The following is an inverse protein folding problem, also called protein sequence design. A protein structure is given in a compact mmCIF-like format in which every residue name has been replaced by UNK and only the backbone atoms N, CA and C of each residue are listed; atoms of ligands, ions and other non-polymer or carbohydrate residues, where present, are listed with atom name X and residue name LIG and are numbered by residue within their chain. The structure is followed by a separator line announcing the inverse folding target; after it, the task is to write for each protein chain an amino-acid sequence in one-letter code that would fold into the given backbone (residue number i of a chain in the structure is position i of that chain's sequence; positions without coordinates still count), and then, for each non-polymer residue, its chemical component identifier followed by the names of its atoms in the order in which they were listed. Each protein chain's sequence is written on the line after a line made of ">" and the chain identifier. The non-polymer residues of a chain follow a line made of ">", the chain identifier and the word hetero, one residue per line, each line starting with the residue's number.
data_IF_994155927102
#
_entry.id   IF_994155927102
#
_cell.length_a   1.000
_cell.length_b   1.000
_cell.length_c   1.000
_cell.angle_alpha   90.00
_cell.angle_beta   90.00
_cell.angle_gamma   90.00
#
_symmetry.space_group_name_H-M   'P 1'
#
loop_
_entity.id
_entity.type
_entity.pdbx_description
1 polymer ?
#
# COMPACT_ATOMS: atom_id res chain seq x y z
N UNK A 1 -17.09 2.10 18.98
CA UNK A 1 -16.79 1.22 17.43
C UNK A 1 -15.91 1.13 17.32
N UNK A 2 -14.98 1.52 16.91
CA UNK A 2 -13.16 0.65 17.22
C UNK A 2 -13.44 -0.94 18.19
N UNK A 3 -13.89 -0.52 18.88
CA UNK A 3 -14.11 -2.18 19.71
C UNK A 3 -15.18 -3.13 19.17
N UNK A 4 -15.58 -2.81 18.29
CA UNK A 4 -16.79 -3.65 17.81
C UNK A 4 -16.30 -4.48 16.31
N UNK A 5 -14.97 -3.56 15.84
CA UNK A 5 -14.40 -4.07 14.46
C UNK A 5 -12.93 -5.04 15.72
N UNK A 6 -12.54 -4.96 16.01
CA UNK A 6 -11.71 -6.04 17.01
C UNK A 6 -12.03 -6.95 17.34
N UNK A 7 -13.53 -7.05 17.88
CA UNK A 7 -14.14 -7.98 18.87
C UNK A 7 -14.80 -8.78 17.96
N UNK A 8 -15.07 -8.87 16.44
CA UNK A 8 -15.40 -9.80 15.47
C UNK A 8 -14.12 -10.55 14.76
N UNK A 9 -12.97 -10.37 15.32
CA UNK A 9 -12.15 -11.50 15.29
C UNK A 9 -11.76 -13.21 15.19
N UNK A 10 -13.24 -13.27 16.44
CA UNK A 10 -13.60 -14.25 16.73
C UNK A 10 -15.62 -14.11 17.32
N UNK A 11 -16.43 -14.36 16.80
CA UNK A 11 -17.66 -15.29 16.91
C UNK A 11 -18.63 -15.17 16.32
N UNK A 12 -19.45 -16.36 15.62
CA UNK A 12 -20.49 -16.29 14.91
C UNK A 12 -21.57 -16.10 16.04
N UNK A 13 -22.07 -15.53 15.70
CA UNK A 13 -23.99 -14.99 16.13
C UNK A 13 -24.47 -14.00 17.29
N UNK A 14 -24.70 -12.73 17.23
CA UNK A 14 -26.02 -12.41 17.54
C UNK A 14 -26.23 -10.97 17.71
N UNK A 15 -27.43 -10.76 17.82
CA UNK A 15 -28.32 -9.42 16.98
C UNK A 15 -28.26 -8.54 18.40
N UNK A 16 -28.36 -6.89 18.16
CA UNK A 16 -29.48 -6.39 18.63
C UNK A 16 -28.92 -5.25 18.56
N UNK A 17 -29.26 -3.68 18.31
CA UNK A 17 -29.95 -2.62 18.54
C UNK A 17 -29.56 -1.35 18.05
N UNK A 18 -30.92 -0.92 17.81
CA UNK A 18 -31.04 0.11 16.82
C UNK A 18 -31.04 1.37 18.00
N UNK A 19 -31.07 2.44 18.04
CA UNK A 19 -31.04 3.50 17.92
C UNK A 19 -30.22 4.79 18.45
N UNK A 20 -29.94 5.85 17.07
CA UNK A 20 -30.29 7.07 17.64
C UNK A 20 -29.45 7.71 16.47
N UNK A 21 -30.70 8.19 15.27
CA UNK A 21 -30.38 9.53 14.37
C UNK A 21 -32.13 10.39 14.58
N UNK A 22 -31.19 10.97 15.26
CA UNK A 22 -31.98 12.50 15.06
C UNK A 22 -31.76 13.64 15.48
N UNK A 23 -31.72 14.97 14.69
CA UNK A 23 -31.09 16.04 14.88
C UNK A 23 -29.80 16.43 14.40
N UNK A 24 -29.71 16.90 12.97
CA UNK A 24 -28.67 18.20 12.66
C UNK A 24 -29.01 18.54 11.50
N UNK A 25 -29.80 19.56 11.35
CA UNK A 25 -30.35 20.62 9.96
C UNK A 25 -29.55 21.66 10.92
N UNK A 26 -28.35 21.61 10.46
CA UNK A 26 -27.45 23.44 10.35
C UNK A 26 -26.16 23.61 9.99
N UNK A 27 -25.99 23.77 8.54
CA UNK A 27 -24.50 24.48 8.43
C UNK A 27 -24.38 24.16 6.61
N UNK A 28 -25.21 24.73 6.10
CA UNK A 28 -24.57 24.81 4.53
C UNK A 28 -24.69 26.19 4.15
N UNK A 29 -23.50 27.28 4.35
CA UNK A 29 -23.38 28.40 3.11
C UNK A 29 -22.00 29.04 3.96
N UNK A 30 -21.07 28.30 2.62
CA UNK A 30 -19.95 28.60 2.63
C UNK A 30 -19.17 28.04 1.23
N UNK A 31 -19.47 28.44 -0.20
CA UNK A 31 -19.16 28.27 -1.40
C UNK A 31 -17.16 28.16 -1.44
N UNK A 32 -17.04 27.10 -1.86
CA UNK A 32 -16.31 26.77 -3.03
C UNK A 32 -16.43 25.78 -4.15
N UNK A 33 -16.36 25.89 -5.41
CA UNK A 33 -16.88 25.26 -6.02
C UNK A 33 -14.98 24.39 -7.16
N UNK A 34 -14.56 24.11 -7.03
CA UNK A 34 -13.88 23.18 -7.94
C UNK A 34 -14.69 22.88 -9.39
N UNK A 35 -13.92 23.48 -10.60
CA UNK A 35 -14.41 22.97 -11.95
C UNK A 35 -14.46 21.25 -12.23
N UNK A 36 -15.20 20.45 -12.25
CA UNK A 36 -15.03 19.27 -12.24
C UNK A 36 -15.33 18.43 -13.26
N UNK A 37 -15.97 19.68 -13.98
CA UNK A 37 -16.88 19.17 -15.53
C UNK A 37 -15.38 19.22 -16.71
N UNK A 38 -14.24 19.32 -16.29
CA UNK A 38 -12.90 19.47 -17.30
C UNK A 38 -12.00 18.46 -17.68
N UNK A 39 -11.94 17.53 -16.57
CA UNK A 39 -11.04 16.44 -17.03
C UNK A 39 -11.98 14.70 -17.15
N UNK A 40 -13.09 14.72 -17.21
CA UNK A 40 -13.49 13.31 -17.47
C UNK A 40 -13.51 13.09 -18.94
N UNK A 41 -13.43 13.85 -19.82
CA UNK A 41 -13.37 13.61 -21.29
C UNK A 41 -11.75 13.19 -22.04
N UNK A 42 -11.00 13.37 -21.41
CA UNK A 42 -9.63 13.16 -21.69
C UNK A 42 -8.96 12.05 -21.97
N UNK A 43 -9.63 11.03 -21.40
CA UNK A 43 -8.92 9.81 -21.21
C UNK A 43 -9.91 8.38 -21.67
N UNK A 44 -10.66 8.44 -22.93
CA UNK A 44 -11.44 7.52 -23.41
C UNK A 44 -10.71 7.33 -24.86
N UNK A 45 -9.54 7.86 -25.19
CA UNK A 45 -8.83 7.18 -26.60
C UNK A 45 -7.84 7.29 -26.54
N UNK A 46 -7.68 5.76 -26.70
CA UNK A 46 -6.06 5.25 -26.89
C UNK A 46 -5.63 5.80 -28.80
N UNK A 47 -4.43 6.34 -28.76
CA UNK A 47 -4.49 6.85 -29.88
C UNK A 47 -4.15 5.02 -30.85
N UNK A 48 -5.41 5.54 -31.55
CA UNK A 48 -4.68 4.84 -32.52
C UNK A 48 -3.05 4.63 -33.89
N UNK A 49 -2.29 3.32 -33.70
CA UNK A 49 -1.25 3.37 -34.41
C UNK A 49 -1.42 3.56 -35.75
N UNK A 50 -0.64 4.82 -35.97
CA UNK A 50 -0.77 4.43 -37.58
C UNK A 50 0.61 3.90 -37.94
N UNK A 51 1.02 3.46 -39.14
CA UNK A 51 1.21 2.60 -39.80
C UNK A 51 2.53 3.22 -40.13
N UNK A 52 3.97 3.19 -40.00
CA UNK A 52 5.22 3.69 -40.25
C UNK A 52 5.60 3.12 -41.55
N UNK A 53 5.62 4.34 -42.64
CA UNK A 53 5.77 4.05 -43.87
C UNK A 53 7.35 3.74 -43.96
N UNK A 54 7.64 2.87 -44.86
CA UNK A 54 8.68 2.11 -45.13
C UNK A 54 10.28 3.12 -46.14
N UNK A 55 10.74 3.68 -45.19
CA UNK A 55 12.06 4.41 -45.65
C UNK A 55 13.13 3.71 -45.66
N UNK A 56 13.77 3.17 -47.01
CA UNK A 56 14.67 2.02 -47.58
C UNK A 56 15.57 2.93 -47.33
N UNK A 57 16.94 2.74 -46.36
CA UNK A 57 18.56 3.33 -46.94
C UNK A 57 19.43 2.50 -47.64
N UNK A 58 20.31 2.71 -48.37
CA UNK A 58 20.83 2.07 -49.26
C UNK A 58 21.40 1.18 -48.86
N UNK A 59 22.23 -0.28 -49.38
CA UNK A 59 23.57 -0.86 -48.59
C UNK A 59 24.85 -0.09 -49.62
N UNK A 60 25.65 -0.20 -48.77
CA UNK A 60 27.06 -0.17 -49.30
C UNK A 60 27.78 -1.28 -48.84
N UNK A 61 28.13 -1.92 -50.16
CA UNK A 61 29.01 -3.40 -49.78
C UNK A 61 30.56 -2.77 -49.60
N UNK A 62 31.30 -3.66 -49.05
CA UNK A 62 32.69 -3.37 -48.80
C UNK A 62 33.12 -3.96 -47.72
N UNK A 63 33.35 -5.42 -47.07
CA UNK A 63 34.64 -6.02 -47.06
C UNK A 63 34.21 -7.76 -46.63
N UNK A 64 34.34 -8.64 -47.64
CA UNK A 64 34.67 -9.82 -47.89
C UNK A 64 36.25 -10.04 -47.67
N UNK A 65 36.80 -10.58 -46.64
CA UNK A 65 37.76 -11.56 -46.84
C UNK A 65 38.45 -12.19 -45.82
N UNK A 66 38.08 -13.34 -46.24
CA UNK A 66 39.18 -14.72 -45.84
C UNK A 66 39.91 -15.52 -43.96
N UNK A 67 39.10 -16.07 -43.73
CA UNK A 67 40.55 -16.65 -43.13
C UNK A 67 39.86 -18.42 -43.08
N UNK A 68 39.89 -19.32 -44.12
CA UNK A 68 39.94 -21.10 -44.09
C UNK A 68 40.26 -21.71 -43.08
N UNK A 69 38.97 -22.52 -42.89
CA UNK A 69 39.25 -23.98 -43.22
C UNK A 69 40.00 -24.35 -41.57
N UNK A 70 39.80 -25.26 -40.70
CA UNK A 70 41.00 -26.58 -40.27
C UNK A 70 39.52 -27.82 -40.18
N UNK A 71 39.43 -28.19 -40.95
CA UNK A 71 38.66 -30.16 -40.93
C UNK A 71 39.67 -31.31 -39.84
N UNK A 72 38.90 -32.33 -39.38
CA UNK A 72 39.01 -33.49 -39.13
C UNK A 72 39.90 -33.83 -38.16
N UNK A 73 39.31 -34.92 -37.31
CA UNK A 73 39.12 -36.63 -36.93
C UNK A 73 38.24 -36.54 -36.06
N UNK A 74 37.29 -37.77 -36.77
CA UNK A 74 36.43 -38.71 -36.10
C UNK A 74 37.47 -39.87 -34.88
N UNK A 75 36.41 -40.18 -33.90
CA UNK A 75 36.58 -41.35 -33.20
C UNK A 75 35.60 -41.39 -31.69
N UNK A 76 35.06 -43.24 -32.94
CA UNK A 76 33.97 -43.87 -31.90
C UNK A 76 34.62 -44.92 -31.32
N UNK A 77 33.84 -45.88 -30.63
CA UNK A 77 33.35 -45.20 -29.02
C UNK A 77 34.14 -46.29 -28.46
N UNK A 78 33.80 -46.40 -27.22
CA UNK A 78 34.11 -47.79 -25.78
C UNK A 78 32.97 -47.70 -25.09
N UNK A 79 32.13 -48.79 -25.23
CA UNK A 79 31.26 -49.29 -23.80
C UNK A 79 31.88 -49.34 -22.75
N UNK A 80 30.61 -48.71 -21.72
CA UNK A 80 31.06 -49.20 -20.36
C UNK A 80 29.75 -49.27 -19.49
N UNK A 81 29.42 -49.77 -18.94
CA UNK A 81 28.45 -50.34 -18.11
C UNK A 81 27.86 -49.20 -17.25
N UNK A 82 26.61 -49.71 -16.57
CA UNK A 82 26.14 -48.40 -15.51
C UNK A 82 26.50 -48.57 -14.00
N UNK A 83 26.96 -47.60 -13.14
CA UNK A 83 27.29 -48.11 -11.63
C UNK A 83 25.44 -48.27 -11.43
N UNK A 84 25.86 -48.45 -10.15
CA UNK A 84 24.71 -49.08 -8.83
C UNK A 84 23.81 -47.46 -8.72
N UNK A 85 22.41 -48.11 -8.16
CA UNK A 85 21.54 -47.08 -7.60
C UNK A 85 21.90 -46.75 -6.49
N UNK A 86 21.29 -44.96 -6.34
CA UNK A 86 21.67 -44.78 -5.51
C UNK A 86 21.00 -43.98 -5.35
N UNK A 87 20.58 -43.86 -3.61
CA UNK A 87 19.52 -43.29 -2.89
C UNK A 87 18.47 -42.36 -3.18
N UNK A 88 17.14 -41.97 -2.69
CA UNK A 88 16.34 -41.36 -3.02
C UNK A 88 16.68 -39.72 -3.02
N UNK A 89 16.95 -39.11 -3.74
CA UNK A 89 17.37 -37.38 -3.94
C UNK A 89 15.94 -36.97 -2.83
N UNK A 90 16.89 -35.90 -1.70
CA UNK A 90 16.06 -34.64 -0.92
C UNK A 90 14.97 -34.04 -1.89
N UNK A 91 13.71 -33.76 -1.87
CA UNK A 91 13.05 -32.77 -2.59
C UNK A 91 14.24 -31.29 -2.80
N UNK A 92 13.79 -30.72 -3.76
CA UNK A 92 14.24 -29.10 -4.64
C UNK A 92 14.16 -28.80 -3.45
N UNK A 93 15.27 -28.02 -2.88
CA UNK A 93 15.22 -26.51 -2.13
C UNK A 93 14.48 -25.61 -2.51
N UNK A 94 12.84 -25.39 -1.96
CA UNK A 94 12.01 -24.27 -2.22
C UNK A 94 12.42 -23.13 -2.86
N UNK A 95 12.12 -22.95 -4.11
CA UNK A 95 12.85 -21.75 -4.74
C UNK A 95 12.96 -20.36 -3.24
N UNK A 96 13.59 -19.86 -2.57
CA UNK A 96 13.38 -18.95 -2.08
C UNK A 96 13.18 -17.41 -2.65
N UNK A 97 12.91 -17.41 -3.97
CA UNK A 97 12.55 -15.94 -4.92
C UNK A 97 10.93 -16.41 -4.78
N UNK A 98 10.70 -16.71 -4.92
CA UNK A 98 9.04 -17.28 -5.00
C UNK A 98 8.22 -15.97 -4.29
N UNK A 99 7.37 -15.19 -5.52
CA UNK A 99 6.49 -14.11 -5.22
C UNK A 99 5.58 -14.47 -3.28
N UNK A 100 6.16 -13.65 -2.21
CA UNK A 100 4.97 -14.25 -1.36
C UNK A 100 3.57 -14.09 -1.51
N UNK A 101 3.16 -13.32 -2.85
CA UNK A 101 1.76 -13.29 -2.83
C UNK A 101 1.20 -14.43 -4.09
N UNK A 102 2.34 -15.11 -4.49
CA UNK A 102 1.71 -16.43 -5.34
C UNK A 102 1.58 -17.76 -4.40
N UNK A 103 1.50 -17.59 -3.48
CA UNK A 103 0.99 -18.68 -2.26
C UNK A 103 -0.60 -18.80 -2.36
N UNK A 104 -1.36 -18.85 -3.94
CA UNK A 104 -2.72 -19.08 -4.06
C UNK A 104 -3.24 -20.05 -2.94
N UNK A 105 -3.46 -20.77 -1.98
CA UNK A 105 -4.00 -21.43 -1.28
C UNK A 105 -5.24 -21.88 -1.66
N UNK A 106 -5.70 -23.06 -1.81
CA UNK A 106 -7.06 -23.49 -2.28
C UNK A 106 -8.39 -22.31 -1.74
N UNK A 107 -8.29 -21.62 -2.47
CA UNK A 107 -9.72 -20.92 -2.29
C UNK A 107 -9.97 -19.76 -1.17
N UNK A 108 -9.76 -18.67 -1.67
CA UNK A 108 -9.61 -17.68 -0.14
C UNK A 108 -11.36 -17.56 -0.85
N UNK A 109 -11.96 -17.88 0.34
CA UNK A 109 -13.32 -17.64 0.24
C UNK A 109 -13.19 -16.23 0.83
N UNK A 110 -14.54 -15.06 -0.01
CA UNK A 110 -14.58 -13.58 0.48
C UNK A 110 -16.26 -14.18 0.99
N UNK A 111 -16.47 -13.87 2.40
CA UNK A 111 -17.65 -14.14 2.81
C UNK A 111 -18.55 -13.17 2.87
N UNK A 112 -18.45 -11.96 2.12
CA UNK A 112 -19.08 -10.78 2.06
C UNK A 112 -18.69 -10.31 0.72
N UNK A 113 -19.58 -9.56 -0.05
CA UNK A 113 -19.53 -9.10 -1.75
C UNK A 113 -19.16 -7.73 -1.30
N UNK A 114 -17.89 -7.12 -2.17
CA UNK A 114 -17.09 -5.86 -1.84
C UNK A 114 -17.45 -5.33 -3.11
N UNK A 115 -18.07 -6.18 -3.90
CA UNK A 115 -17.64 -5.21 -5.17
C UNK A 115 -18.60 -4.14 -5.78
N UNK A 116 -19.10 -3.85 -4.98
CA UNK A 116 -20.39 -2.63 -5.03
C UNK A 116 -19.39 -1.57 -4.45
N UNK A 117 -18.34 -1.91 -3.85
CA UNK A 117 -17.65 -0.36 -3.02
C UNK A 117 -16.46 0.17 -4.19
N UNK A 118 -15.99 -0.54 -4.85
CA UNK A 118 -14.76 0.08 -5.62
C UNK A 118 -15.92 0.72 -7.11
N UNK A 119 -16.65 0.50 -7.66
CA UNK A 119 -17.28 1.53 -8.20
C UNK A 119 -17.81 3.11 -7.02
N UNK A 120 -18.29 2.93 -6.22
CA UNK A 120 -17.98 4.51 -5.27
C UNK A 120 -16.95 4.99 -4.64
N UNK A 121 -15.87 4.28 -4.97
CA UNK A 121 -14.71 5.09 -4.37
C UNK A 121 -14.15 5.70 -5.61
N UNK A 122 -14.66 4.52 -6.90
CA UNK A 122 -13.90 5.34 -8.01
C UNK A 122 -14.44 6.60 -8.41
N UNK A 123 -15.86 7.19 -8.30
CA UNK A 123 -16.66 8.13 -8.82
C UNK A 123 -17.84 8.22 -7.46
N UNK A 124 -16.85 8.96 -6.55
CA UNK A 124 -17.80 9.44 -5.15
C UNK A 124 -18.60 10.77 -5.76
N UNK A 125 -19.74 10.09 -5.15
CA UNK A 125 -21.36 11.37 -5.36
C UNK A 125 -20.69 12.77 -4.23
N UNK A 126 -21.85 13.56 -3.66
CA UNK A 126 -21.67 14.78 -3.34
C UNK A 126 -21.83 13.71 -2.15
N UNK A 127 -23.32 13.03 -1.76
CA UNK A 127 -23.38 12.68 -0.69
C UNK A 127 -22.41 11.92 0.16
N UNK A 128 -21.75 11.00 -0.75
CA UNK A 128 -20.58 10.00 -0.35
C UNK A 128 -19.22 11.43 0.09
N UNK A 129 -19.24 12.69 -0.52
CA UNK A 129 -17.97 13.55 0.69
C UNK A 129 -18.57 13.55 1.64
N UNK A 130 -20.07 14.03 1.54
CA UNK A 130 -20.13 14.71 2.76
C UNK A 130 -20.62 13.42 4.25
N UNK A 131 -20.44 12.15 3.64
CA UNK A 131 -20.42 11.20 4.50
C UNK A 131 -19.21 10.89 5.21
N UNK A 132 -18.18 10.81 3.88
CA UNK A 132 -16.68 10.97 4.35
C UNK A 132 -15.96 11.59 5.41
N UNK A 133 -16.43 13.07 4.90
CA UNK A 133 -16.39 14.48 5.58
C UNK A 133 -16.60 14.19 7.01
N UNK A 134 -17.82 13.64 7.59
CA UNK A 134 -18.51 13.30 8.99
C UNK A 134 -17.40 12.15 9.52
N UNK A 135 -17.19 11.03 8.59
CA UNK A 135 -16.81 9.95 9.45
C UNK A 135 -15.46 10.00 9.70
N UNK A 136 -14.74 10.87 8.62
CA UNK A 136 -13.47 11.37 8.95
C UNK A 136 -12.87 12.61 9.68
N UNK A 137 -13.90 13.38 10.10
CA UNK A 137 -13.87 14.20 11.22
C UNK A 137 -13.80 13.68 12.70
N UNK A 138 -14.87 12.82 12.62
CA UNK A 138 -14.88 12.07 13.70
C UNK A 138 -13.84 11.03 14.82
N UNK A 139 -13.75 10.10 13.47
CA UNK A 139 -12.05 9.13 13.58
C UNK A 139 -11.20 9.80 13.58
N UNK A 140 -10.82 11.10 13.34
CA UNK A 140 -9.35 12.00 13.29
C UNK A 140 -9.83 12.33 14.29
N UNK A 141 -10.60 13.24 15.13
CA UNK A 141 -10.50 14.01 16.07
C UNK A 141 -10.42 13.02 17.61
N UNK A 142 -11.48 11.58 17.06
CA UNK A 142 -11.27 10.26 18.18
C UNK A 142 -9.36 10.28 18.16
N UNK A 143 -8.92 9.61 17.33
CA UNK A 143 -7.76 9.59 17.15
C UNK A 143 -6.47 10.27 17.84
N UNK A 144 -6.86 11.81 17.56
CA UNK A 144 -6.03 12.85 18.29
C UNK A 144 -6.31 13.23 19.63
N UNK A 145 -7.83 12.79 20.13
CA UNK A 145 -7.63 12.74 21.58
C UNK A 145 -6.93 11.48 22.20
N UNK A 146 -6.97 10.55 21.55
CA UNK A 146 -6.65 9.43 22.25
C UNK A 146 -5.13 9.51 22.11
N UNK A 147 -3.98 10.33 20.73
CA UNK A 147 -3.04 9.65 20.68
C UNK A 147 -2.24 11.33 21.39
N UNK A 148 -2.96 12.10 21.46
CA UNK A 148 -2.57 13.51 22.00
C UNK A 148 -2.56 13.83 23.16
N UNK A 149 -3.93 13.62 23.75
CA UNK A 149 -4.16 13.89 25.16
C UNK A 149 -4.37 12.59 25.86
N UNK A 150 -4.58 11.92 25.66
CA UNK A 150 -4.75 10.15 26.92
C UNK A 150 -3.14 9.75 26.58
N UNK A 151 -2.20 10.07 25.87
CA UNK A 151 -0.67 8.79 25.40
C UNK A 151 0.38 10.53 25.72
N UNK A 152 1.13 9.36 25.22
CA UNK A 152 2.38 10.27 25.77
C UNK A 152 3.62 9.92 24.25
N UNK A 153 3.21 10.88 23.13
CA UNK A 153 3.47 10.96 21.64
C UNK A 153 4.90 11.81 21.42
N UNK A 154 5.68 11.26 20.60
CA UNK A 154 6.55 11.78 20.40
C UNK A 154 7.39 11.82 18.68
N UNK A 155 6.62 13.00 18.11
CA UNK A 155 6.99 13.19 16.60
C UNK A 155 7.89 13.47 16.33
N UNK A 156 8.84 12.71 15.77
CA UNK A 156 9.72 13.51 14.74
C UNK A 156 9.86 13.47 13.32
N UNK A 157 10.58 14.61 13.16
CA UNK A 157 10.62 14.91 11.50
C UNK A 157 9.27 15.18 11.15
N UNK A 158 8.08 15.92 11.80
CA UNK A 158 6.58 15.65 11.78
C UNK A 158 6.59 16.45 10.62
N UNK A 159 7.41 17.75 10.31
CA UNK A 159 7.15 18.93 9.29
C UNK A 159 7.38 18.51 8.01
N UNK A 160 7.90 17.21 7.87
CA UNK A 160 8.35 16.53 6.64
C UNK A 160 6.69 16.20 5.97
N UNK A 161 5.90 15.49 7.09
CA UNK A 161 4.83 14.67 6.58
C UNK A 161 3.40 16.23 6.24
N UNK A 162 3.76 17.11 6.70
CA UNK A 162 2.97 17.98 6.93
C UNK A 162 3.55 18.90 5.82
N UNK A 163 4.38 19.19 5.28
CA UNK A 163 4.78 20.13 3.78
C UNK A 163 4.26 19.06 2.70
N UNK A 164 4.53 17.74 3.34
CA UNK A 164 4.16 16.93 1.59
C UNK A 164 3.14 16.83 1.43
N UNK A 165 1.86 16.76 2.61
CA UNK A 165 0.60 16.62 2.14
C UNK A 165 0.37 17.99 1.94
N UNK A 166 0.37 19.27 2.37
CA UNK A 166 0.09 20.43 1.79
C UNK A 166 0.29 21.30 0.90
N UNK A 167 1.80 21.07 0.78
CA UNK A 167 2.35 21.84 -0.38
C UNK A 167 3.22 21.07 -1.28
N UNK A 168 2.71 19.40 -1.12
CA UNK A 168 3.65 19.23 -3.07
C UNK A 168 2.94 19.48 -4.35
N UNK A 169 3.74 19.03 -5.23
CA UNK A 169 3.08 20.15 -6.40
C UNK A 169 1.69 19.16 -6.40
N UNK A 170 1.78 20.06 -7.54
CA UNK A 170 -0.30 19.31 -7.57
C UNK A 170 -0.16 18.32 -9.15
N UNK A 171 -1.00 17.52 -8.56
CA UNK A 171 -0.83 16.04 -9.33
C UNK A 171 0.26 14.93 -9.06
N UNK A 172 1.16 15.33 -7.97
CA UNK A 172 2.18 14.41 -7.57
C UNK A 172 1.44 13.69 -6.74
N UNK A 173 1.25 12.18 -6.83
CA UNK A 173 1.26 11.64 -5.54
C UNK A 173 2.09 11.49 -4.35
N UNK A 174 1.13 11.16 -3.13
CA UNK A 174 2.16 11.07 -2.09
C UNK A 174 1.91 9.58 -1.24
N UNK A 175 2.73 8.43 -1.28
CA UNK A 175 3.12 7.38 -0.65
C UNK A 175 3.71 7.26 0.72
N UNK A 176 2.86 7.06 1.65
CA UNK A 176 3.28 7.08 3.00
C UNK A 176 3.43 5.50 2.91
N UNK A 177 4.77 4.72 3.48
CA UNK A 177 4.83 3.56 4.24
C UNK A 177 5.28 3.20 5.71
N UNK A 178 4.80 2.49 5.76
CA UNK A 178 4.73 2.32 8.05
C UNK A 178 5.07 0.71 8.00
N UNK A 179 5.62 0.17 9.22
CA UNK A 179 5.65 -0.45 10.23
C UNK A 179 3.64 -0.84 10.60
N UNK A 180 3.42 -2.16 10.96
CA UNK A 180 1.63 -2.56 11.50
C UNK A 180 1.97 -3.20 12.39
N UNK A 181 1.97 -2.57 13.68
CA UNK A 181 2.44 -3.18 15.49
C UNK A 181 0.79 -3.12 15.69
N UNK A 182 -0.17 -2.40 15.29
CA UNK A 182 -1.69 -2.18 16.43
C UNK A 182 -2.37 -1.68 15.11
N UNK A 183 -3.91 -2.89 15.64
CA UNK A 183 -4.92 -2.68 14.99
C UNK A 183 -5.44 -0.92 14.63
N UNK A 184 -4.63 -0.36 15.99
CA UNK A 184 -4.90 1.32 15.71
C UNK A 184 -4.13 2.10 15.19
N UNK A 185 -3.13 1.56 14.40
CA UNK A 185 -2.37 2.20 13.66
C UNK A 185 -2.95 2.87 12.55
N UNK A 186 -3.64 2.68 11.73
CA UNK A 186 -4.45 3.53 11.16
C UNK A 186 -6.11 3.53 11.67
N UNK A 187 -6.23 4.13 12.75
CA UNK A 187 -6.61 6.02 12.41
C UNK A 187 -5.75 6.67 12.80
N UNK A 188 -5.03 5.72 14.33
CA UNK A 188 -4.32 6.16 15.05
C UNK A 188 -2.92 7.46 14.98
N UNK A 189 -2.34 6.81 13.80
CA UNK A 189 -0.83 7.82 13.73
C UNK A 189 -1.18 9.28 13.37
N UNK A 190 -2.40 9.53 12.63
CA UNK A 190 -3.13 10.64 11.94
C UNK A 190 -3.52 11.13 13.00
N UNK A 191 -3.74 11.21 14.15
CA UNK A 191 -4.03 11.68 15.46
C UNK A 191 -3.03 13.06 15.29
N UNK A 192 -1.54 13.10 15.12
CA UNK A 192 -0.86 14.04 15.51
C UNK A 192 -0.68 14.85 14.65
N UNK A 193 -1.36 14.92 13.10
CA UNK A 193 -1.83 15.54 12.47
C UNK A 193 -2.34 17.52 12.51
N UNK A 194 -2.52 18.09 11.97
CA UNK A 194 -3.23 19.41 12.25
C UNK A 194 -4.82 18.96 12.01
N UNK A 195 -5.67 19.80 12.91
CA UNK A 195 -7.42 19.31 12.44
C UNK A 195 -7.32 19.78 11.00
N UNK A 196 -6.67 21.03 10.49
CA UNK A 196 -7.24 21.17 8.79
C UNK A 196 -6.56 19.93 7.85
N UNK A 197 -5.95 19.06 8.60
CA UNK A 197 -5.71 18.24 7.79
C UNK A 197 -6.60 16.78 8.26
N UNK A 198 -6.60 16.29 9.46
CA UNK A 198 -7.16 15.15 9.95
C UNK A 198 -8.76 15.36 9.67
N UNK A 199 -8.73 16.49 9.47
CA UNK A 199 -10.64 16.76 9.94
C UNK A 199 -11.05 16.70 7.92
N UNK A 200 -10.17 16.42 7.09
CA UNK A 200 -10.32 17.19 5.91
C UNK A 200 -10.16 15.75 4.73
N UNK A 201 -11.56 15.45 4.57
CA UNK A 201 -11.91 13.95 3.20
C UNK A 201 -10.46 14.69 2.15
N UNK A 202 -10.59 15.70 1.58
CA UNK A 202 -9.66 15.82 0.38
C UNK A 202 -7.68 15.50 1.12
N UNK A 203 -7.30 15.72 1.68
CA UNK A 203 -6.06 16.39 2.22
C UNK A 203 -6.22 14.65 3.36
N UNK A 204 -6.55 13.59 3.40
CA UNK A 204 -6.22 12.70 4.22
C UNK A 204 -6.07 11.92 3.38
N UNK A 205 -5.22 10.76 3.80
CA UNK A 205 -4.70 10.01 2.72
C UNK A 205 -6.02 8.47 2.48
N UNK A 206 -6.34 8.21 1.35
CA UNK A 206 -6.36 7.00 1.14
C UNK A 206 -5.85 5.71 2.09
N UNK A 207 -6.04 4.33 2.43
CA UNK A 207 -5.78 3.13 2.85
C UNK A 207 -6.09 2.06 2.72
N UNK A 208 -5.02 0.72 2.66
CA UNK A 208 -5.95 -0.25 2.48
C UNK A 208 -6.15 -1.09 3.61
N UNK A 209 -7.38 -2.06 3.74
CA UNK A 209 -7.95 -2.27 4.96
C UNK A 209 -8.48 -3.30 4.72
N UNK A 210 -8.20 -4.79 5.65
CA UNK A 210 -8.43 -6.11 5.37
C UNK A 210 -9.84 -6.56 5.23
N UNK A 211 -10.07 -7.22 4.41
CA UNK A 211 -11.68 -7.41 3.97
C UNK A 211 -12.37 -8.04 4.54
N UNK A 212 -11.44 -8.98 4.98
CA UNK A 212 -12.20 -10.38 6.20
C UNK A 212 -12.36 -9.59 8.04
N UNK A 213 -11.66 -8.81 7.58
CA UNK A 213 -11.76 -7.77 9.39
C UNK A 213 -12.79 -6.40 8.77
N UNK A 214 -12.10 -5.55 8.47
CA UNK A 214 -12.96 -4.58 7.79
C UNK A 214 -14.02 -4.16 7.06
N UNK A 215 -14.34 -5.39 6.64
CA UNK A 215 -16.10 -5.00 5.25
C UNK A 215 -16.55 -6.62 5.58
N UNK A 216 -16.73 -7.25 6.97
CA UNK A 216 -17.35 -8.07 7.28
C UNK A 216 -19.05 -8.32 6.77
N UNK A 217 -19.58 -6.75 6.31
CA UNK A 217 -20.89 -6.54 6.19
C UNK A 217 -21.44 -5.04 6.32
N UNK A 218 -22.40 -4.82 5.93
CA UNK A 218 -23.15 -3.65 4.77
C UNK A 218 -22.38 -2.56 5.77
N UNK A 219 -23.04 -2.67 7.37
CA UNK A 219 -22.03 -1.42 7.67
C UNK A 219 -21.06 -0.82 8.56
N UNK A 220 -20.32 -2.18 8.72
CA UNK A 220 -18.74 -1.87 8.52
C UNK A 220 -18.29 -1.56 6.92
N UNK A 221 -18.38 -2.08 6.01
CA UNK A 221 -18.50 -1.81 5.03
C UNK A 221 -18.29 -0.13 4.61
N UNK A 222 -19.73 0.48 4.89
CA UNK A 222 -20.02 1.55 4.39
C UNK A 222 -19.07 2.42 5.75
N UNK A 223 -18.76 2.37 6.61
CA UNK A 223 -18.25 3.04 7.71
C UNK A 223 -16.42 3.37 6.70
N UNK A 224 -15.64 2.16 6.80
CA UNK A 224 -14.43 1.82 6.30
C UNK A 224 -14.59 2.53 5.15
N UNK A 225 -15.41 2.22 4.01
CA UNK A 225 -15.58 3.02 2.82
C UNK A 225 -15.36 4.70 2.85
N UNK A 226 -16.71 5.54 3.90
CA UNK A 226 -16.06 6.83 4.11
C UNK A 226 -15.37 7.17 4.67
N UNK A 227 -14.50 5.81 5.50
CA UNK A 227 -12.96 6.47 5.96
C UNK A 227 -11.94 6.63 5.09
N UNK A 228 -12.56 6.14 3.68
CA UNK A 228 -11.60 6.09 2.64
C UNK A 228 -10.57 4.87 2.70
N UNK A 229 -10.85 3.84 3.19
CA UNK A 229 -10.27 2.66 3.45
C UNK A 229 -10.54 1.96 1.94
N UNK A 230 -9.89 1.18 1.09
CA UNK A 230 -10.07 0.38 0.20
C UNK A 230 -10.25 -1.27 0.54
N UNK A 231 -10.73 -2.03 0.45
CA UNK A 231 -10.87 -3.20 0.57
C UNK A 231 -9.94 -4.22 -0.43
N UNK A 232 -8.94 -5.01 0.55
CA UNK A 232 -7.73 -5.57 0.27
C UNK A 232 -8.27 -6.97 0.66
N UNK A 233 -8.23 -8.27 -0.08
CA UNK A 233 -8.55 -9.85 0.23
C UNK A 233 -6.81 -10.33 0.29
N UNK A 234 -6.69 -10.67 1.41
CA UNK A 234 -5.43 -11.32 1.53
C UNK A 234 -5.10 -12.48 0.71
N UNK A 235 -4.24 -13.03 0.62
CA UNK A 235 -3.65 -14.26 -0.06
C UNK A 235 -3.66 -14.23 -1.56
N UNK A 236 -4.61 -13.32 -2.00
CA UNK A 236 -4.81 -13.65 -3.80
C UNK A 236 -4.02 -12.49 -4.65
N UNK A 237 -2.72 -12.36 -4.10
CA UNK A 237 -1.70 -11.41 -4.67
C UNK A 237 -2.03 -9.97 -5.30
N UNK A 238 -0.84 -9.80 -5.85
CA UNK A 238 -1.05 -8.24 -6.07
C UNK A 238 -1.85 -7.78 -7.37
N UNK A 239 -2.60 -8.56 -8.32
CA UNK A 239 -2.85 -8.79 -9.39
C UNK A 239 -4.81 -8.54 -8.58
N UNK A 240 -5.35 -7.22 -8.00
CA UNK A 240 -6.44 -7.36 -7.36
C UNK A 240 -6.94 -5.91 -7.73
N UNK A 241 -7.89 -5.84 -7.47
CA UNK A 241 -8.71 -4.05 -7.85
C UNK A 241 -8.28 -3.51 -6.60
N UNK A 242 -8.04 -4.01 -4.90
CA UNK A 242 -7.74 -2.89 -4.58
C UNK A 242 -6.09 -1.84 -5.22
N UNK A 243 -5.27 -2.82 -5.27
CA UNK A 243 -4.03 -2.12 -5.62
C UNK A 243 -4.08 -1.59 -7.12
N UNK A 244 -5.42 -2.41 -8.23
CA UNK A 244 -5.75 -1.34 -9.16
C UNK A 244 -5.92 0.01 -8.83
N UNK A 245 -6.80 0.34 -7.84
CA UNK A 245 -7.88 1.76 -7.45
C UNK A 245 -6.77 2.71 -6.64
N UNK A 246 -5.71 2.15 -6.03
CA UNK A 246 -4.55 2.49 -5.24
C UNK A 246 -3.87 3.39 -6.40
N UNK A 247 -3.23 2.43 -7.49
CA UNK A 247 -3.07 3.11 -8.97
C UNK A 247 -3.60 4.27 -9.74
N UNK A 248 -4.82 3.79 -9.65
CA UNK A 248 -5.80 4.82 -10.11
C UNK A 248 -5.74 6.50 -9.27
N UNK A 249 -5.93 6.40 -8.11
CA UNK A 249 -5.73 7.79 -6.73
C UNK A 249 -4.45 8.00 -6.85
N UNK A 250 -3.05 7.13 -7.02
CA UNK A 250 -1.93 7.90 -7.37
C UNK A 250 -1.87 8.78 -8.93
N UNK A 251 -2.32 8.30 -10.16
CA UNK A 251 -2.73 8.93 -11.25
C UNK A 251 -3.18 10.47 -10.71
N UNK A 252 -4.37 10.41 -9.66
CA UNK A 252 -5.05 11.32 -9.36
C UNK A 252 -4.77 12.63 -8.34
N UNK A 253 -3.04 11.83 -8.49
CA UNK A 253 -2.06 13.15 -7.23
C UNK A 253 -2.50 12.70 -5.89
N UNK A 254 -3.01 11.35 -5.33
CA UNK A 254 -3.78 11.90 -3.99
C UNK A 254 -2.64 11.23 -2.97
N UNK A 255 -3.00 11.74 -1.79
CA UNK A 255 -1.89 10.42 -0.75
C UNK A 255 -2.49 9.33 -0.26
N UNK A 256 -1.89 8.10 -0.84
CA UNK A 256 -1.88 6.49 -0.43
C UNK A 256 -1.19 6.21 0.96
N UNK A 257 -1.94 5.43 1.61
CA UNK A 257 -0.93 4.94 3.13
C UNK A 257 -1.28 3.27 2.82
N UNK A 258 0.24 2.84 3.13
CA UNK A 258 0.31 0.76 2.57
C UNK A 258 0.92 0.76 3.85
N UNK A 259 0.39 -0.16 4.71
CA UNK A 259 0.96 -1.36 5.41
C UNK A 259 1.84 -2.36 4.59
N UNK A 260 3.15 -2.20 4.11
CA UNK A 260 3.38 -3.52 3.66
C UNK A 260 4.06 -4.88 4.10
N UNK A 261 3.74 -4.60 5.35
CA UNK A 261 4.05 -6.05 5.78
C UNK A 261 2.71 -6.61 5.69
N UNK A 262 1.89 -6.31 5.50
CA UNK A 262 -0.07 -6.82 4.96
C UNK A 262 -0.59 -7.47 6.54
N UNK A 263 -0.02 -7.37 7.37
CA UNK A 263 -0.47 -7.77 8.61
C UNK A 263 -0.20 -7.23 9.24
N UNK A 264 -0.78 -7.20 10.94
CA UNK A 264 -0.25 -6.40 12.29
C UNK A 264 0.91 -7.31 12.60
N UNK A 265 1.82 -7.06 13.02
CA UNK A 265 3.47 -7.81 13.36
C UNK A 265 3.14 -7.94 14.54
N UNK A 266 2.83 -8.89 15.58
CA UNK A 266 2.51 -9.01 16.84
C UNK A 266 4.07 -9.24 17.70
N UNK A 267 4.56 -9.80 16.85
CA UNK A 267 5.85 -10.36 17.30
C UNK A 267 7.13 -9.36 17.12
N UNK A 268 6.78 -7.99 16.38
CA UNK A 268 7.92 -7.15 15.54
C UNK A 268 9.10 -7.90 15.06
N UNK A 269 8.56 -9.02 14.22
CA UNK A 269 9.57 -9.29 13.70
C UNK A 269 10.17 -8.48 12.20
N UNK A 270 11.28 -8.62 11.57
CA UNK A 270 11.73 -8.52 10.54
C UNK A 270 10.90 -9.12 9.52
N UNK A 271 9.54 -8.94 8.92
CA UNK A 271 8.62 -8.98 7.89
C UNK A 271 9.65 -8.92 6.19
N UNK A 272 9.17 -10.10 5.79
CA UNK A 272 9.25 -9.43 3.92
C UNK A 272 8.20 -8.53 3.69
N UNK A 273 8.50 -7.49 2.91
CA UNK A 273 7.16 -6.69 2.54
C UNK A 273 6.55 -7.29 1.30
N UNK A 274 5.28 -7.02 1.14
CA UNK A 274 4.63 -7.45 0.26
C UNK A 274 4.50 -6.46 -0.48
N UNK A 275 4.58 -7.37 -1.76
CA UNK A 275 5.31 -6.46 -3.26
C UNK A 275 4.34 -6.05 -4.09
N UNK A 276 3.04 -5.69 -3.01
CA UNK A 276 1.82 -4.51 -3.62
C UNK A 276 2.35 -3.27 -3.90
N UNK A 277 3.21 -2.83 -2.80
CA UNK A 277 3.64 -1.32 -2.62
C UNK A 277 4.35 -1.09 -3.71
N UNK A 278 5.64 -2.23 -4.27
CA UNK A 278 6.16 -1.56 -5.52
C UNK A 278 5.27 -1.73 -6.91
N UNK A 279 4.29 -2.53 -7.16
CA UNK A 279 3.32 -2.61 -7.96
C UNK A 279 2.56 -1.00 -8.11
N UNK A 280 2.31 -0.80 -6.88
CA UNK A 280 1.83 0.72 -7.18
C UNK A 280 2.33 1.85 -7.19
N UNK A 281 4.38 1.94 -7.05
CA UNK A 281 5.01 2.62 -7.27
C UNK A 281 5.34 2.86 -8.86
N UNK A 282 5.16 1.41 -9.62
CA UNK A 282 6.05 1.23 -10.76
C UNK A 282 5.03 1.53 -11.93
N UNK A 283 3.52 0.89 -11.33
CA UNK A 283 2.49 1.58 -12.50
C UNK A 283 2.08 2.66 -12.48
N UNK A 284 1.98 3.42 -11.73
CA UNK A 284 1.72 5.15 -11.01
C UNK A 284 2.26 5.42 -12.45
N UNK A 285 1.29 6.10 -13.13
CA UNK A 285 1.85 7.14 -14.80
C UNK A 285 2.58 7.96 -13.97
N UNK A 286 2.89 8.83 -12.81
CA UNK A 286 3.51 10.10 -11.97
C UNK A 286 3.80 8.99 -11.28
N UNK A 287 5.51 8.74 -10.56
CA UNK A 287 6.36 8.09 -9.83
C UNK A 287 5.63 9.24 -8.73
N UNK A 288 5.15 8.41 -7.23
CA UNK A 288 5.18 8.97 -5.99
C UNK A 288 5.99 9.68 -5.34
N UNK A 289 5.99 10.37 -4.38
CA UNK A 289 6.98 10.99 -3.64
C UNK A 289 6.84 9.61 -2.13
N UNK A 290 7.66 8.70 -2.05
CA UNK A 290 7.85 7.56 -1.21
C UNK A 290 8.31 8.04 0.16
N UNK A 291 7.10 7.79 1.17
CA UNK A 291 7.62 8.58 2.46
C UNK A 291 7.48 7.55 3.38
N UNK A 292 9.01 7.10 4.22
CA UNK A 292 9.30 6.02 5.11
C UNK A 292 8.55 6.31 6.76
N UNK A 293 7.80 5.56 7.31
CA UNK A 293 7.56 5.83 8.64
C UNK A 293 7.88 4.56 9.32
N UNK A 294 8.42 5.01 10.86
CA UNK A 294 8.60 3.88 11.47
C UNK A 294 7.49 4.72 12.73
N UNK A 295 6.98 3.72 13.56
CA UNK A 295 6.41 4.13 14.94
C UNK A 295 6.81 2.65 16.06
N UNK A 296 6.67 2.81 17.16
CA UNK A 296 6.73 2.42 18.64
C UNK A 296 5.87 2.81 19.81
N UNK A 297 5.26 1.74 20.26
CA UNK A 297 4.22 2.25 20.95
C UNK A 297 2.91 1.87 20.88
N UNK A 298 2.55 1.85 19.89
CA UNK A 298 0.83 1.95 19.16
C UNK A 298 0.50 0.46 19.89
N UNK A 299 1.46 -0.68 19.82
CA UNK A 299 0.71 -2.00 20.54
C UNK A 299 0.75 -1.76 21.59
N UNK A 300 1.48 -1.07 22.99
CA UNK A 300 0.78 -0.81 23.66
C UNK A 300 -0.08 0.55 24.09
N UNK A 301 -0.32 1.32 23.32
CA UNK A 301 -1.48 2.23 23.35
C UNK A 301 -2.84 1.39 23.04
N UNK A 302 -2.69 0.05 22.26
CA UNK A 302 -3.98 -1.00 21.97
C UNK A 302 -3.83 -2.12 21.71
N UNK A 303 -3.51 -2.67 22.73
CA UNK A 303 -2.96 -4.32 23.02
C UNK A 303 -3.90 -4.83 21.76
N UNK A 304 -3.18 -5.58 21.07
CA UNK A 304 -4.08 -6.69 19.92
C UNK A 304 -4.21 -7.63 20.52
N UNK A 305 -5.07 -7.83 21.84
CA UNK A 305 -5.68 -8.95 22.65
C UNK A 305 -6.66 -8.50 23.06
N UNK A 306 -7.51 -9.56 23.47
CA UNK A 306 -8.88 -9.29 24.04
C UNK A 306 -8.57 -9.13 25.79
N UNK A 307 -9.25 -8.07 25.98
CA UNK A 307 -10.44 -6.54 25.55
C UNK A 307 -9.23 -5.88 25.01
N UNK A 308 -10.02 -5.28 23.56
CA UNK A 308 -9.30 -4.46 22.93
C UNK A 308 -9.61 -3.13 23.58
N UNK A 309 -9.15 -2.76 24.86
CA UNK A 309 -9.25 -1.62 25.50
C UNK A 309 -7.81 -0.69 24.93
N UNK A 310 -8.18 0.79 25.38
CA UNK A 310 -7.42 2.07 24.89
C UNK A 310 -6.57 2.05 26.04
N UNK A 311 -4.89 1.52 25.99
CA UNK A 311 -4.19 2.47 27.38
C UNK A 311 -4.19 3.93 27.69
N UNK A 312 -3.82 4.39 28.40
CA UNK A 312 -3.78 5.64 28.87
C UNK A 312 -2.16 6.10 28.84
N UNK A 313 -1.06 6.90 29.13
CA UNK A 313 -0.06 7.26 30.04
C UNK A 313 1.01 6.70 28.90
N UNK A 314 0.50 6.04 27.63
CA UNK A 314 1.60 5.04 27.01
C UNK A 314 2.92 5.99 26.17
N UNK A 315 4.00 5.74 26.30
CA UNK A 315 5.04 6.16 25.00
C UNK A 315 4.66 5.93 23.82
N UNK A 316 4.40 6.69 22.90
CA UNK A 316 4.14 6.70 21.09
C UNK A 316 5.22 7.36 20.39
N UNK A 317 6.03 6.40 19.86
CA UNK A 317 6.87 7.07 19.12
C UNK A 317 6.91 7.32 17.69
N UNK A 318 7.00 8.26 16.72
CA UNK A 318 6.59 8.60 15.51
C UNK A 318 8.13 9.28 14.69
N UNK A 319 8.31 8.21 13.96
CA UNK A 319 9.50 8.99 13.60
C UNK A 319 9.53 9.13 11.88
N UNK A 320 9.37 9.97 11.14
CA UNK A 320 9.21 10.35 9.71
C UNK A 320 10.16 10.12 9.07
N UNK A 321 10.66 9.59 8.25
CA UNK A 321 12.26 9.43 7.56
C UNK A 321 12.42 10.82 6.56
N UNK A 322 13.51 10.40 5.80
CA UNK A 322 13.64 11.27 4.84
C UNK A 322 12.78 10.48 3.16
N UNK A 323 12.10 11.43 2.00
CA UNK A 323 11.40 11.13 1.35
C UNK A 323 12.60 10.09 0.68
N UNK A 324 12.19 9.21 -0.17
CA UNK A 324 13.51 8.11 -0.93
C UNK A 324 13.13 8.57 -2.55
N UNK A 325 14.64 8.85 -2.29
CA UNK A 325 14.94 9.41 -3.99
C UNK A 325 15.11 8.28 -4.52
N UNK A 326 13.88 7.77 -5.63
CA UNK A 326 14.02 6.31 -6.36
C UNK A 326 13.38 6.43 -7.63
N UNK A 327 13.63 8.16 -8.36
CA UNK A 327 12.89 8.62 -9.49
C UNK A 327 13.86 7.94 -10.66
N UNK A 328 15.35 8.17 -10.23
CA UNK A 328 16.43 7.82 -11.55
C UNK A 328 16.11 6.34 -11.60
N UNK A 329 16.43 5.14 -10.28
CA UNK A 329 16.40 4.01 -10.28
C UNK A 329 14.95 3.39 -10.88
N UNK A 330 13.77 3.70 -11.05
CA UNK A 330 12.39 3.52 -11.03
C UNK A 330 12.55 4.07 -12.91
N UNK A 331 12.78 5.49 -13.09
CA UNK A 331 12.97 5.54 -15.08
C UNK A 331 13.83 4.74 -15.55
N UNK A 332 15.22 4.13 -14.50
CA UNK A 332 15.82 3.27 -15.51
C UNK A 332 15.37 1.42 -15.93
N UNK A 333 14.61 1.27 -14.33
CA UNK A 333 13.80 -0.10 -14.80
C UNK A 333 12.78 0.16 -15.24
N UNK A 334 12.20 1.33 -16.00
CA UNK A 334 10.78 1.48 -16.79
C UNK A 334 11.38 1.49 -18.37
N UNK A 335 12.96 2.26 -18.73
CA UNK A 335 13.24 2.34 -19.60
C UNK A 335 14.02 1.18 -20.29
N UNK A 336 14.50 0.10 -19.57
CA UNK A 336 15.10 -1.04 -19.97
C UNK A 336 14.68 -2.26 -20.14
N UNK A 337 12.84 -1.85 -19.85
CA UNK A 337 11.51 -2.43 -19.75
C UNK A 337 11.66 -3.46 -19.04
N UNK A 338 12.00 -3.76 -17.69
CA UNK A 338 12.21 -4.50 -16.69
C UNK A 338 10.61 -4.96 -16.41
N UNK A 339 10.64 -6.74 -16.28
CA UNK A 339 8.95 -7.07 -16.01
C UNK A 339 8.73 -6.63 -15.04
N UNK A 340 7.49 -6.36 -14.92
CA UNK A 340 6.56 -5.58 -14.07
C UNK A 340 7.03 -6.39 -12.13
N UNK A 341 7.28 -8.35 -12.70
CA UNK A 341 7.45 -8.48 -11.29
C UNK A 341 8.36 -8.84 -10.82
N UNK A 342 9.55 -8.07 -11.48
CA UNK A 342 11.03 -8.06 -10.99
C UNK A 342 11.40 -6.63 -10.77
N UNK A 343 10.74 -5.64 -11.33
CA UNK A 343 10.97 -4.49 -11.10
C UNK A 343 9.85 -4.22 -10.01
N UNK A 344 9.00 -4.67 -9.44
CA UNK A 344 8.25 -4.50 -8.35
C UNK A 344 8.99 -5.13 -6.88
N UNK A 345 9.59 -5.95 -7.32
CA UNK A 345 10.38 -7.03 -6.46
C UNK A 345 11.26 -5.93 -5.96
N UNK A 346 12.14 -5.21 -6.85
CA UNK A 346 13.82 -4.50 -6.59
C UNK A 346 13.05 -3.08 -6.41
N UNK A 347 11.86 -2.61 -6.80
CA UNK A 347 11.53 -1.65 -5.69
C UNK A 347 10.66 -1.37 -4.21
N UNK A 348 10.78 -2.83 -4.00
CA UNK A 348 9.74 -3.11 -2.57
C UNK A 348 11.54 -3.38 -1.37
N UNK A 349 12.45 -4.17 -2.19
CA UNK A 349 13.77 -4.24 -1.48
C UNK A 349 14.60 -2.98 -1.13
N UNK A 350 14.46 -1.87 -1.95
CA UNK A 350 14.73 -0.69 -1.24
C UNK A 350 13.45 -0.08 -0.30
N UNK A 351 12.68 -0.29 -0.50
CA UNK A 351 11.73 0.07 0.83
C UNK A 351 12.44 -0.64 2.16
N UNK A 352 12.53 -1.74 1.71
CA UNK A 352 12.88 -2.89 2.86
C UNK A 352 14.01 -2.22 3.72
N UNK A 353 15.12 -1.63 3.02
CA UNK A 353 16.50 -1.42 3.18
C UNK A 353 16.31 -0.16 3.78
N UNK A 354 15.62 1.08 3.75
CA UNK A 354 15.33 2.34 4.17
C UNK A 354 14.28 1.93 5.75
N UNK A 355 13.35 0.68 5.29
CA UNK A 355 12.19 0.64 6.53
C UNK A 355 13.70 0.02 7.85
N UNK A 356 14.73 -0.67 7.67
CA UNK A 356 15.72 -1.05 8.52
C UNK A 356 16.31 0.04 9.03
N UNK A 357 17.22 1.01 8.76
CA UNK A 357 17.50 1.69 8.89
C UNK A 357 16.81 3.07 9.92
N UNK A 358 15.47 2.95 9.39
CA UNK A 358 14.61 3.89 9.91
C UNK A 358 14.23 3.19 10.95
N UNK A 359 13.81 1.71 10.98
CA UNK A 359 13.29 0.92 12.46
C UNK A 359 14.69 1.22 13.73
N UNK A 360 15.82 1.18 13.02
CA UNK A 360 17.05 1.17 14.13
C UNK A 360 16.93 2.64 15.11
N UNK A 361 16.80 3.35 14.22
CA UNK A 361 16.78 5.06 14.64
C UNK A 361 15.87 5.04 15.56
N UNK A 362 14.08 4.99 14.89
CA UNK A 362 13.52 4.53 15.99
C UNK A 362 12.85 4.07 17.36
N UNK A 363 13.35 2.81 17.14
CA UNK A 363 13.94 1.98 18.58
C UNK A 363 14.56 2.54 19.35
N UNK A 364 15.98 3.07 19.17
CA UNK A 364 16.54 4.02 19.89
C UNK A 364 16.11 5.33 20.44
N UNK A 365 15.63 5.64 19.46
CA UNK A 365 14.60 7.34 19.86
C UNK A 365 14.04 6.93 20.86
N UNK A 366 12.75 5.83 20.77
CA UNK A 366 12.17 5.23 21.28
C UNK A 366 12.26 5.07 22.95
N UNK A 367 13.53 4.58 23.30
CA UNK A 367 14.22 3.91 24.37
C UNK A 367 14.59 4.94 25.04
N UNK A 368 15.51 5.98 24.65
CA UNK A 368 15.94 7.12 24.88
C UNK A 368 15.02 8.22 25.60
N UNK A 369 13.72 7.71 25.52
CA UNK A 369 12.54 8.71 25.99
C UNK A 369 12.29 8.36 27.48
N UNK A 370 12.60 9.38 28.24
CA UNK A 370 12.00 9.49 29.69
C UNK A 370 10.62 9.65 29.96
#
# INVERSE_FOLDING_TARGET
>A
MLMVVCSNLRRPGHVGAASAMRNLNWMISGGYRPPIQALSRQYVQAPEARPVADERFPASQQDRKDIATQTVRSGQPKDLSPPPSTSPLSPPMSDRNADPALDVGPGVEVPYNIDWIFPRLRNPTRFWYVASQFVISAVGIFSKIVLMFLNKPRVYNKERLVKLISKRPQGVPLLTVSNHYSCFDDPGLWGCLPLGVVCNTYKIRWSMAAHDICFTNRRHSLFFMFGKCIPVVRGIGVYQEAINLCIEKAALGHWIHVFPEGKVNMEKEELRLKWGVGRIIYESPKIPIILPMWHEGMDELLPNVEPYVIQRGKKVTLNVGEPLDLNDFILDLKKRQVPEPTARKLITDKIQEAFRDLRAETEKLHRERN
#
